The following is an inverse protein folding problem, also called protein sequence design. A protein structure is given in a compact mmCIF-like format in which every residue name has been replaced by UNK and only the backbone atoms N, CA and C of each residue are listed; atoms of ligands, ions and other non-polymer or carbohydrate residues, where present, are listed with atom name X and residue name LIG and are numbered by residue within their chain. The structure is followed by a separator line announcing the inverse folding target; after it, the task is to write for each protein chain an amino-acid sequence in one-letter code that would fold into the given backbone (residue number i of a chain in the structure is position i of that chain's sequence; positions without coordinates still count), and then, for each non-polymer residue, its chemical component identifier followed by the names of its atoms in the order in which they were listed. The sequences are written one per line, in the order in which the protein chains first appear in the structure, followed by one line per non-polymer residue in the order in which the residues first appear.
data_IF_442769215586
#
_entry.id   IF_442769215586
#
_cell.length_a   1.000
_cell.length_b   1.000
_cell.length_c   1.000
_cell.angle_alpha   90.00
_cell.angle_beta   90.00
_cell.angle_gamma   90.00
#
_symmetry.space_group_name_H-M   'P 1'
#
loop_
_entity.id
_entity.type
_entity.pdbx_description
1 polymer ?
#
# COMPACT_ATOMS: atom_id res chain seq x y z
N UNK A 1 1.19 17.97 3.47
CA UNK A 1 1.48 18.96 3.71
C UNK A 1 2.67 19.16 3.69
N UNK A 2 3.39 20.97 4.12
CA UNK A 2 4.71 20.90 4.34
C UNK A 2 5.61 19.95 5.04
N UNK A 3 6.84 19.58 4.89
CA UNK A 3 7.25 19.11 6.06
C UNK A 3 8.19 19.69 7.10
N UNK A 4 7.62 20.15 8.40
CA UNK A 4 7.92 20.71 9.35
C UNK A 4 8.88 20.44 9.99
N UNK A 5 9.15 19.04 9.94
CA UNK A 5 10.33 18.30 10.60
C UNK A 5 11.16 18.45 9.85
N UNK A 6 11.80 18.66 8.29
CA UNK A 6 12.85 18.76 7.87
C UNK A 6 13.23 20.61 7.34
N UNK A 7 12.15 21.19 7.32
CA UNK A 7 12.34 22.30 6.72
C UNK A 7 12.21 22.56 5.15
N UNK A 8 11.64 21.33 4.67
CA UNK A 8 11.86 21.88 3.35
C UNK A 8 11.23 20.07 2.87
N UNK A 9 10.62 20.27 1.44
CA UNK A 9 9.57 19.19 0.85
C UNK A 9 8.18 19.17 1.72
N UNK A 10 7.52 17.86 1.11
CA UNK A 10 6.60 18.34 1.16
C UNK A 10 6.09 16.32 1.97
N UNK A 11 5.00 15.88 3.08
CA UNK A 11 4.60 15.14 3.38
C UNK A 11 3.57 14.37 2.65
N UNK A 12 3.38 13.45 2.08
CA UNK A 12 2.24 12.63 1.59
C UNK A 12 1.61 11.83 2.38
N UNK A 13 0.61 11.33 1.82
CA UNK A 13 -0.62 10.64 2.54
C UNK A 13 -0.38 8.92 2.13
N UNK A 14 -1.18 8.07 2.18
CA UNK A 14 -1.62 6.64 2.07
C UNK A 14 -2.42 6.53 0.71
N UNK A 15 -3.37 7.81 0.24
CA UNK A 15 -4.19 7.56 -0.99
C UNK A 15 -3.13 8.27 -2.20
N UNK A 16 -2.11 9.61 -1.04
CA UNK A 16 -1.45 10.16 -2.38
C UNK A 16 -0.53 9.02 -2.89
N UNK A 17 0.23 8.31 -2.50
CA UNK A 17 0.87 7.11 -2.37
C UNK A 17 -0.07 6.04 -3.16
N UNK A 18 -0.97 5.26 -3.09
CA UNK A 18 -1.75 4.83 -3.65
C UNK A 18 -2.15 5.16 -4.97
N UNK A 19 -2.18 6.26 -5.30
CA UNK A 19 -2.94 7.10 -6.38
C UNK A 19 -1.46 7.23 -7.24
N UNK A 20 -0.14 7.35 -6.83
CA UNK A 20 1.31 7.65 -7.45
C UNK A 20 1.05 6.17 -7.80
N UNK A 21 1.33 4.65 -6.98
CA UNK A 21 1.66 3.73 -7.38
C UNK A 21 0.80 3.07 -8.37
N UNK A 22 -0.60 3.31 -8.60
CA UNK A 22 -1.75 3.00 -9.61
C UNK A 22 -1.65 4.39 -11.02
N UNK A 23 -1.00 5.60 -11.41
CA UNK A 23 -0.70 5.84 -11.72
C UNK A 23 0.65 5.53 -12.92
N UNK A 24 1.33 4.77 -12.55
CA UNK A 24 2.57 4.23 -12.88
C UNK A 24 2.95 3.02 -13.08
N UNK A 25 1.51 2.23 -12.26
CA UNK A 25 1.49 0.76 -12.38
C UNK A 25 2.90 0.29 -11.40
N UNK A 26 3.07 0.65 -10.80
CA UNK A 26 4.23 -0.03 -9.73
C UNK A 26 3.71 -0.32 -8.65
N UNK A 27 4.28 -1.58 -8.13
CA UNK A 27 3.75 -1.96 -6.90
C UNK A 27 3.89 -1.48 -5.55
N UNK A 28 5.43 -1.42 -5.83
CA UNK A 28 5.40 -0.51 -4.08
C UNK A 28 6.96 0.74 -4.19
N UNK A 29 6.70 1.85 -2.92
CA UNK A 29 7.62 2.49 -2.82
C UNK A 29 8.76 2.35 -1.88
N UNK A 30 10.17 1.25 -2.37
CA UNK A 30 11.47 1.74 -1.76
C UNK A 30 12.02 3.33 -1.44
N UNK A 31 12.48 3.56 -0.53
CA UNK A 31 13.08 4.62 -0.08
C UNK A 31 14.31 4.50 1.21
N UNK A 32 14.63 5.27 1.54
CA UNK A 32 15.63 5.85 2.54
C UNK A 32 15.28 6.72 3.59
N UNK A 33 16.61 7.58 3.96
CA UNK A 33 16.43 8.62 4.32
C UNK A 33 16.33 9.15 6.20
N UNK A 34 14.72 7.81 6.88
CA UNK A 34 14.71 7.89 7.71
C UNK A 34 15.34 6.78 8.77
N UNK A 35 15.98 7.24 9.83
CA UNK A 35 16.90 5.84 10.60
C UNK A 35 15.43 4.94 11.27
N UNK A 36 15.66 3.45 10.93
CA UNK A 36 14.57 2.74 11.82
C UNK A 36 15.43 1.57 12.19
N UNK A 37 14.82 1.64 13.54
CA UNK A 37 15.17 0.70 14.53
C UNK A 37 15.83 -0.47 14.49
N UNK A 38 15.33 -1.22 13.38
CA UNK A 38 15.66 -2.70 12.59
C UNK A 38 15.72 -2.62 11.62
N UNK A 39 16.08 -1.28 11.10
CA UNK A 39 17.42 -1.39 9.59
C UNK A 39 16.09 -0.83 8.37
N UNK A 40 14.91 -1.15 8.98
CA UNK A 40 13.96 -1.19 7.77
C UNK A 40 12.29 -0.92 8.60
N UNK A 41 11.47 -0.24 7.58
CA UNK A 41 9.91 -0.24 8.43
C UNK A 41 9.08 -0.95 7.03
N UNK A 42 7.82 -1.37 6.96
CA UNK A 42 7.09 -1.67 6.20
C UNK A 42 6.05 -1.15 7.16
N UNK A 43 5.04 -0.03 5.77
CA UNK A 43 4.28 0.78 5.82
C UNK A 43 3.14 0.97 4.87
N UNK A 44 1.92 2.00 5.21
CA UNK A 44 0.76 2.41 3.83
C UNK A 44 0.57 0.82 3.04
N UNK A 45 -0.02 0.13 3.73
CA UNK A 45 -0.51 -1.14 3.43
C UNK A 45 0.12 -2.18 2.77
N UNK A 46 1.55 -1.95 3.45
CA UNK A 46 3.10 -2.72 2.79
C UNK A 46 3.21 -2.77 1.48
N UNK A 47 2.97 -1.26 0.98
CA UNK A 47 3.38 -0.61 -0.38
C UNK A 47 4.47 -0.24 -0.17
N UNK A 48 5.15 0.55 0.82
CA UNK A 48 5.83 1.66 1.59
C UNK A 48 7.00 0.75 2.22
N UNK A 49 8.15 0.86 2.01
CA UNK A 49 9.53 0.21 2.34
C UNK A 49 10.32 1.15 2.50
N UNK A 50 10.67 1.50 3.63
CA UNK A 50 11.40 2.61 4.21
C UNK A 50 12.88 1.71 4.86
N UNK A 51 13.89 1.64 4.22
CA UNK A 51 15.15 1.12 4.22
C UNK A 51 16.33 2.53 5.13
N UNK A 52 17.28 1.52 6.19
CA UNK A 52 18.08 2.01 6.56
C UNK A 52 19.56 0.75 6.62
N UNK A 53 20.63 1.41 5.64
CA UNK A 53 21.80 0.28 5.61
C UNK A 53 22.91 0.97 6.90
N UNK A 54 22.42 1.54 7.73
CA UNK A 54 23.76 1.91 8.69
C UNK A 54 23.42 1.52 9.94
N UNK A 55 23.82 0.54 10.47
CA UNK A 55 23.57 0.22 12.34
C UNK A 55 24.24 1.28 12.79
N UNK A 56 23.90 1.40 13.99
CA UNK A 56 24.42 1.96 14.91
C UNK A 56 24.39 3.84 14.84
N UNK A 57 23.82 4.23 14.05
CA UNK A 57 23.53 5.62 13.48
C UNK A 57 23.74 6.48 14.75
N UNK A 58 24.72 7.44 14.51
CA UNK A 58 24.80 8.45 15.46
C UNK A 58 25.31 8.05 16.59
N UNK A 59 25.22 6.89 17.47
CA UNK A 59 25.77 5.98 18.36
C UNK A 59 23.79 5.78 18.72
N UNK A 60 23.04 5.47 17.58
CA UNK A 60 21.95 5.07 18.20
C UNK A 60 21.63 3.61 17.97
N UNK A 61 20.87 2.82 19.04
CA UNK A 61 20.70 1.59 19.12
C UNK A 61 19.84 0.83 17.74
N UNK A 62 19.68 1.44 16.89
CA UNK A 62 19.44 0.74 15.23
C UNK A 62 20.44 -0.19 14.52
N UNK A 63 19.43 -1.16 13.49
CA UNK A 63 20.54 -2.02 12.79
C UNK A 63 20.23 -1.99 11.53
N UNK A 64 20.68 -2.15 10.66
CA UNK A 64 20.69 -2.42 9.16
C UNK A 64 20.19 -3.03 8.26
N UNK A 65 19.49 -3.10 7.22
CA UNK A 65 19.12 -3.55 6.43
C UNK A 65 19.37 -3.54 4.94
N UNK A 66 19.27 -4.03 4.40
CA UNK A 66 19.00 -4.34 2.52
C UNK A 66 17.94 -5.16 1.94
N UNK A 67 17.68 -4.86 1.13
CA UNK A 67 17.04 -5.90 0.44
C UNK A 67 17.45 -6.16 -0.74
N UNK A 68 16.86 -7.66 -1.42
CA UNK A 68 17.58 -8.67 -2.28
C UNK A 68 16.22 -8.71 -3.52
N UNK A 69 15.54 -7.59 -4.13
CA UNK A 69 14.48 -7.32 -5.28
C UNK A 69 14.93 -8.79 -6.52
N UNK A 70 14.63 -9.76 -6.36
CA UNK A 70 14.94 -10.75 -7.72
C UNK A 70 13.99 -12.43 -7.53
N UNK A 71 13.96 -12.47 -8.66
CA UNK A 71 12.57 -13.66 -9.04
C UNK A 71 10.82 -12.98 -8.64
N UNK A 72 10.42 -12.19 -8.59
CA UNK A 72 9.81 -11.36 -7.99
C UNK A 72 9.30 -11.15 -6.90
N UNK A 73 10.63 -11.47 -5.86
CA UNK A 73 10.59 -11.14 -4.51
C UNK A 73 11.53 -10.14 -4.05
N UNK A 74 10.58 -9.66 -2.96
CA UNK A 74 11.92 -8.86 -1.92
C UNK A 74 12.36 -9.36 -0.79
N UNK A 75 13.46 -9.94 -0.52
CA UNK A 75 13.88 -10.71 0.56
C UNK A 75 14.38 -9.49 1.23
N UNK A 76 14.84 -9.08 2.52
CA UNK A 76 14.70 -8.54 3.92
C UNK A 76 16.37 -9.08 4.32
N UNK A 77 17.70 -8.81 4.43
CA UNK A 77 18.59 -9.21 4.84
C UNK A 77 19.13 -8.10 6.04
N UNK A 78 18.93 -8.35 7.40
CA UNK A 78 19.30 -7.37 8.32
C UNK A 78 20.93 -7.70 8.71
N UNK A 79 21.59 -6.79 9.03
CA UNK A 79 22.90 -6.82 9.41
C UNK A 79 23.08 -6.26 11.04
N UNK A 80 23.56 -6.75 11.81
CA UNK A 80 23.65 -6.52 12.78
C UNK A 80 24.97 -6.20 13.22
N UNK A 81 25.29 -4.77 14.14
CA UNK A 81 26.59 -4.80 14.72
C UNK A 81 27.32 -5.89 15.35
N UNK A 82 28.49 -5.83 15.13
CA UNK A 82 29.16 -7.07 15.88
C UNK A 82 29.38 -7.29 17.43
N UNK A 83 29.32 -6.33 17.91
CA UNK A 83 29.40 -6.09 19.01
C UNK A 83 28.19 -6.02 20.44
N UNK A 84 26.55 -6.15 19.49
CA UNK A 84 25.84 -6.86 20.56
C UNK A 84 25.48 -8.00 21.17
N UNK A 85 24.68 -8.30 22.54
CA UNK A 85 24.63 -9.87 23.00
C UNK A 85 24.08 -10.45 22.39
N UNK A 86 24.51 -11.87 22.19
CA UNK A 86 23.63 -12.54 21.17
C UNK A 86 21.99 -12.86 21.47
N UNK A 87 22.00 -12.82 22.82
CA UNK A 87 20.42 -12.63 23.30
C UNK A 87 19.63 -11.56 22.90
N UNK A 88 20.59 -10.34 22.73
CA UNK A 88 19.36 -9.23 22.15
C UNK A 88 19.22 -9.40 20.80
N UNK A 89 20.06 -10.06 20.09
CA UNK A 89 20.12 -10.02 18.67
C UNK A 89 19.23 -10.92 18.32
N UNK A 90 18.74 -12.50 18.75
CA UNK A 90 17.54 -12.98 18.61
C UNK A 90 16.70 -12.70 19.36
N UNK A 91 15.96 -11.61 20.10
CA UNK A 91 14.64 -11.25 20.63
C UNK A 91 14.62 -9.91 19.73
N UNK A 92 15.53 -9.16 19.26
CA UNK A 92 15.63 -8.22 18.44
C UNK A 92 15.06 -8.89 16.63
N UNK A 93 15.20 -9.99 16.45
CA UNK A 93 15.07 -10.59 15.05
C UNK A 93 13.89 -11.13 15.70
N UNK A 94 13.06 -11.80 16.13
CA UNK A 94 11.65 -12.19 16.72
C UNK A 94 10.63 -10.58 16.23
N UNK A 95 11.49 -10.01 16.68
CA UNK A 95 10.35 -8.82 17.05
C UNK A 95 10.31 -8.02 15.86
N UNK A 96 11.69 -8.15 14.90
CA UNK A 96 11.37 -7.44 13.46
C UNK A 96 10.64 -8.66 12.65
N UNK A 97 10.72 -10.18 12.65
CA UNK A 97 10.00 -10.64 11.93
C UNK A 97 8.20 -10.67 12.32
N UNK A 98 7.95 -10.70 13.50
CA UNK A 98 6.64 -10.28 13.97
C UNK A 98 6.21 -8.97 13.30
N UNK A 99 6.98 -7.56 13.45
CA UNK A 99 6.45 -6.44 12.84
C UNK A 99 6.34 -6.57 11.76
N UNK A 100 6.94 -7.15 10.77
CA UNK A 100 7.05 -7.43 9.34
C UNK A 100 5.88 -8.39 8.53
N UNK A 101 5.61 -9.06 9.90
CA UNK A 101 4.36 -10.19 9.23
C UNK A 101 3.12 -9.42 9.57
N UNK A 102 2.90 -8.84 10.76
CA UNK A 102 2.04 -7.75 10.92
C UNK A 102 2.03 -6.88 9.88
N UNK A 103 2.40 -6.05 9.34
CA UNK A 103 2.52 -4.76 8.24
C UNK A 103 1.89 -5.28 7.34
N UNK A 104 3.03 -6.61 6.58
CA UNK A 104 1.92 -7.47 5.40
C UNK A 104 0.82 -8.18 5.43
N UNK A 105 0.18 -8.58 6.60
CA UNK A 105 -1.36 -8.96 6.98
C UNK A 105 -1.70 -7.67 6.72
N UNK A 106 -1.55 -6.72 7.55
CA UNK A 106 -2.92 -5.34 7.47
C UNK A 106 -2.82 -5.20 6.03
N UNK A 107 -1.61 -4.86 5.39
CA UNK A 107 -1.75 -4.31 3.84
C UNK A 107 -2.60 -5.56 2.73
N UNK A 108 -2.48 -6.97 3.11
CA UNK A 108 -3.50 -7.20 2.39
C UNK A 108 -4.74 -7.63 2.92
N UNK A 109 -5.39 -7.56 4.23
CA UNK A 109 -6.58 -7.36 4.69
C UNK A 109 -6.87 -6.43 3.55
N UNK A 110 -6.78 -4.71 4.01
CA UNK A 110 -6.98 -3.95 3.52
C UNK A 110 -6.81 -3.60 2.17
N UNK A 111 -6.23 -4.45 0.86
CA UNK A 111 -5.99 -4.83 -0.67
C UNK A 111 -7.46 -5.51 -0.71
N UNK A 112 -7.70 -6.41 0.36
CA UNK A 112 -8.85 -7.24 -0.33
C UNK A 112 -10.10 -6.93 -0.14
N UNK A 113 -10.29 -5.78 1.35
CA UNK A 113 -11.26 -5.40 1.39
C UNK A 113 -11.55 -3.79 0.64
N UNK A 114 -10.83 -2.93 -0.36
CA UNK A 114 -10.51 -2.10 -1.45
C UNK A 114 -11.00 -3.02 -2.87
N UNK A 115 -10.43 -4.11 -2.61
CA UNK A 115 -10.80 -4.87 -3.80
C UNK A 115 -12.41 -5.30 -4.09
N UNK A 116 -12.90 -6.01 -2.81
CA UNK A 116 -14.42 -6.14 -2.56
C UNK A 116 -14.88 -4.76 -2.78
N UNK A 117 -14.75 -3.95 -2.10
CA UNK A 117 -15.50 -2.22 -2.24
C UNK A 117 -15.40 -2.06 -3.55
N UNK A 118 -14.66 -2.10 -4.46
CA UNK A 118 -14.29 -1.66 -5.74
C UNK A 118 -15.27 -2.53 -6.82
N UNK A 119 -15.81 -4.23 -6.15
CA UNK A 119 -16.39 -5.17 -7.08
C UNK A 119 -17.73 -4.69 -6.71
N UNK A 120 -18.10 -4.64 -5.90
CA UNK A 120 -19.39 -4.52 -4.94
C UNK A 120 -20.16 -2.68 -5.80
N UNK A 121 -18.86 -1.81 -6.16
CA UNK A 121 -19.15 -0.56 -7.11
C UNK A 121 -19.65 -0.65 -8.13
N UNK A 122 -18.69 -1.47 -8.94
CA UNK A 122 -18.89 -1.96 -10.20
C UNK A 122 -20.34 -2.85 -10.34
N UNK A 123 -20.77 -3.82 -9.60
CA UNK A 123 -21.89 -4.24 -9.67
C UNK A 123 -23.01 -3.55 -9.70
N UNK A 124 -23.41 -1.96 -8.56
CA UNK A 124 -24.11 -1.45 -8.34
C UNK A 124 -24.08 -0.53 -9.61
N UNK A 125 -23.32 -0.10 -10.28
CA UNK A 125 -22.99 0.75 -11.59
C UNK A 125 -23.38 0.07 -12.58
N UNK A 126 -23.09 -1.30 -12.96
CA UNK A 126 -23.61 -2.15 -13.68
C UNK A 126 -25.21 -2.18 -14.21
N UNK A 127 -25.86 -2.86 -12.99
CA UNK A 127 -26.82 -3.03 -12.58
C UNK A 127 -27.70 -0.90 -13.03
N UNK A 128 -27.29 -0.24 -12.68
CA UNK A 128 -27.50 1.47 -12.66
C UNK A 128 -27.85 1.66 -14.19
N UNK A 129 -26.88 0.94 -14.99
CA UNK A 129 -26.62 1.23 -16.57
C UNK A 129 -27.78 0.12 -16.98
N UNK A 130 -27.79 -1.02 -16.28
CA UNK A 130 -28.80 -1.89 -16.85
C UNK A 130 -30.34 -1.41 -16.95
N UNK A 131 -30.52 -0.77 -15.40
CA UNK A 131 -31.94 -0.25 -15.25
C UNK A 131 -32.52 0.95 -16.48
N UNK A 132 -31.30 1.85 -16.88
CA UNK A 132 -31.46 3.05 -17.13
C UNK A 132 -31.70 2.33 -18.89
N UNK A 133 -30.78 1.66 -19.48
CA UNK A 133 -31.38 0.86 -20.42
C UNK A 133 -32.78 0.35 -20.69
N UNK A 134 -33.44 -0.59 -19.83
CA UNK A 134 -34.39 -0.70 -20.05
C UNK A 134 -35.71 0.12 -20.04
N UNK A 135 -35.33 1.26 -19.00
CA UNK A 135 -36.15 2.34 -18.74
C UNK A 135 -36.72 3.21 -20.40
N UNK A 136 -35.42 3.01 -20.71
CA UNK A 136 -35.27 3.89 -22.15
C UNK A 136 -36.10 2.99 -23.07
N UNK A 137 -35.64 1.40 -23.49
CA UNK A 137 -36.38 1.34 -24.59
C UNK A 137 -38.12 0.77 -23.95
N UNK A 138 -38.66 0.57 -22.96
CA UNK A 138 -40.09 0.50 -22.60
C UNK A 138 -40.58 2.40 -22.64
N UNK A 139 -39.87 3.16 -22.50
CA UNK A 139 -40.31 4.99 -23.02
C UNK A 139 -40.77 4.33 -24.81
N UNK A 140 -39.99 4.21 -25.40
CA UNK A 140 -39.50 3.88 -27.27
C UNK A 140 -41.19 2.74 -27.14
N UNK A 141 -41.29 2.13 -26.91
CA UNK A 141 -42.38 1.15 -26.98
C UNK A 141 -43.78 2.24 -26.68
N UNK A 142 -43.67 2.79 -25.75
CA UNK A 142 -45.12 3.43 -25.90
C UNK A 142 -44.85 4.60 -26.55
N UNK A 143 -44.11 4.90 -27.18
CA UNK A 143 -44.75 5.77 -27.97
C UNK A 143 -44.95 5.90 -29.82
N UNK A 144 -44.56 4.72 -29.97
CA UNK A 144 -44.62 3.56 -31.04
C UNK A 144 -46.06 3.19 -30.91
N UNK A 145 -46.95 3.62 -30.00
CA UNK A 145 -48.06 3.09 -29.64
C UNK A 145 -49.23 4.87 -29.95
N UNK A 146 -48.91 4.62 -30.73
CA UNK A 146 -49.98 6.33 -30.96
C UNK A 146 -51.35 6.06 -31.98
N UNK A 147 -52.34 5.94 -31.38
CA UNK A 147 -53.54 5.53 -32.34
C UNK A 147 -53.29 6.53 -33.81
N UNK A 148 -53.77 5.88 -34.48
CA UNK A 148 -53.91 6.59 -35.94
C UNK A 148 -55.09 7.56 -36.03
N UNK A 149 -54.61 8.52 -36.84
CA UNK A 149 -55.51 9.72 -37.22
C UNK A 149 -56.42 9.34 -38.05
N UNK A 150 -57.86 10.11 -37.06
CA UNK A 150 -58.98 9.57 -37.81
C UNK A 150 -59.44 9.95 -39.39
#
# INVERSE_FOLDING_TARGET
GVNTSRGTGHMFTAEALDAFLKTYGFSHLVRAHEVRKQGFQVQQHARMITLFSSSGYCGAGNEACCILACEGKMRFIRLEHHHAPQKASLASRAAAAGAFAAAVAAGRQEEAEAKAASEEAAKHAAAAQQAAAKAAADAVEKEGSLPAPK
#
